data_IF_513794522181
#
_entry.id   IF_513794522181
#
_cell.length_a   1.000
_cell.length_b   1.000
_cell.length_c   1.000
_cell.angle_alpha   90.00
_cell.angle_beta   90.00
_cell.angle_gamma   90.00
#
_symmetry.space_group_name_H-M   'P 1'
#
loop_
_entity.id
_entity.type
_entity.pdbx_description
1 polymer ?
#
# COMPACT_ATOMS: atom_id res chain seq x y z
N UNK A 1 13.76 -63.46 21.28
CA UNK A 1 14.06 -62.73 19.64
C UNK A 1 12.95 -62.16 19.51
N UNK A 2 13.44 -61.07 19.17
CA UNK A 2 12.61 -60.23 18.42
C UNK A 2 13.38 -58.73 17.94
N UNK A 3 14.21 -58.13 16.90
CA UNK A 3 15.34 -57.16 16.52
C UNK A 3 14.27 -56.03 16.26
N UNK A 4 14.27 -54.90 17.05
CA UNK A 4 14.30 -53.84 16.76
C UNK A 4 15.14 -53.22 15.80
N UNK A 5 15.00 -53.20 14.19
CA UNK A 5 15.88 -52.83 13.79
C UNK A 5 15.95 -50.90 13.02
N UNK A 6 16.49 -50.71 13.50
CA UNK A 6 17.14 -48.71 13.57
C UNK A 6 16.82 -48.48 12.45
N UNK A 7 16.04 -47.62 12.14
CA UNK A 7 15.57 -46.55 10.49
C UNK A 7 16.78 -45.92 10.83
N UNK A 8 18.04 -45.46 9.60
CA UNK A 8 18.65 -44.47 9.53
C UNK A 8 17.82 -43.74 8.76
N UNK A 9 17.99 -42.17 9.08
CA UNK A 9 17.43 -41.23 8.16
C UNK A 9 17.79 -41.16 7.08
N UNK A 10 17.29 -40.49 5.92
CA UNK A 10 17.66 -40.18 4.69
C UNK A 10 18.54 -39.04 4.63
N UNK A 11 20.01 -39.16 3.86
CA UNK A 11 21.08 -38.10 3.55
C UNK A 11 20.11 -37.14 2.68
N UNK A 12 20.09 -35.69 3.68
CA UNK A 12 19.56 -34.78 2.45
C UNK A 12 21.09 -34.17 1.82
N UNK A 13 20.61 -34.33 0.48
CA UNK A 13 21.65 -33.31 -0.69
C UNK A 13 21.49 -31.76 -0.33
N UNK A 14 22.67 -31.43 -0.11
CA UNK A 14 22.18 -29.83 0.02
C UNK A 14 21.88 -29.13 -1.61
N UNK A 15 21.08 -28.80 -1.92
CA UNK A 15 21.08 -27.94 -3.40
C UNK A 15 21.84 -26.59 -3.51
N UNK A 16 22.64 -27.08 -4.31
CA UNK A 16 23.94 -26.16 -5.46
C UNK A 16 23.19 -25.05 -5.64
N UNK A 17 23.33 -24.23 -4.86
CA UNK A 17 23.49 -22.36 -4.72
C UNK A 17 23.82 -22.29 -6.31
N UNK A 18 22.98 -21.99 -6.99
CA UNK A 18 23.84 -21.32 -8.49
C UNK A 18 23.48 -20.00 -8.15
N UNK A 19 24.73 -19.22 -8.57
CA UNK A 19 24.25 -17.63 -8.12
C UNK A 19 23.11 -17.23 -9.27
N UNK A 20 22.24 -16.16 -8.73
CA UNK A 20 21.33 -15.60 -9.82
C UNK A 20 22.51 -14.75 -10.43
N UNK A 21 22.81 -15.03 -11.36
CA UNK A 21 23.66 -14.53 -12.05
C UNK A 21 22.84 -12.45 -12.15
N UNK A 22 23.52 -11.15 -11.53
CA UNK A 22 22.68 -9.99 -11.81
C UNK A 22 23.27 -9.25 -13.23
N UNK A 23 22.06 -9.66 -14.11
CA UNK A 23 21.93 -9.37 -15.53
C UNK A 23 21.01 -7.97 -15.16
N UNK A 24 20.71 -6.74 -14.39
CA UNK A 24 20.44 -5.80 -14.38
C UNK A 24 20.96 -4.86 -15.57
N UNK A 25 20.73 -5.03 -17.17
CA UNK A 25 20.90 -4.29 -17.68
C UNK A 25 20.16 -4.65 -18.93
N UNK A 26 19.12 -3.98 -19.02
CA UNK A 26 17.55 -4.41 -19.63
C UNK A 26 17.03 -2.87 -19.98
N UNK A 27 17.12 -2.75 -21.02
CA UNK A 27 16.09 -1.16 -21.69
C UNK A 27 15.26 -2.10 -22.34
N UNK A 28 14.32 -3.00 -20.94
CA UNK A 28 13.01 -3.41 -21.47
C UNK A 28 12.11 -2.54 -21.84
N UNK A 29 10.95 -2.54 -22.76
CA UNK A 29 9.88 -1.93 -23.14
C UNK A 29 9.14 -1.59 -21.27
N UNK A 30 8.45 -0.76 -20.78
CA UNK A 30 7.89 -0.71 -19.59
C UNK A 30 6.77 -2.35 -19.21
N UNK A 31 6.92 -2.62 -18.08
CA UNK A 31 5.79 -3.90 -17.78
C UNK A 31 4.87 -3.63 -18.00
N UNK A 32 4.31 -2.56 -18.18
CA UNK A 32 2.97 -2.13 -18.03
C UNK A 32 2.62 -0.73 -18.94
N UNK A 33 2.29 -0.51 -20.03
CA UNK A 33 2.32 0.93 -20.98
C UNK A 33 0.58 0.71 -21.34
N UNK A 34 0.22 2.51 -21.54
CA UNK A 34 -1.35 2.57 -22.09
C UNK A 34 -1.76 2.12 -23.25
N UNK A 35 -2.76 1.98 -23.50
CA UNK A 35 -3.30 1.41 -25.09
C UNK A 35 -2.12 2.42 -26.01
N UNK A 36 -1.65 3.81 -25.84
CA UNK A 36 -0.68 4.46 -26.22
C UNK A 36 0.85 4.18 -26.06
N UNK A 37 0.99 3.32 -25.62
CA UNK A 37 2.43 2.48 -25.09
C UNK A 37 2.82 3.54 -24.44
N UNK A 38 2.32 4.52 -23.38
CA UNK A 38 2.69 5.04 -22.30
C UNK A 38 3.22 4.33 -21.15
N UNK A 39 4.22 5.35 -20.41
CA UNK A 39 4.37 4.52 -19.08
C UNK A 39 3.10 4.95 -18.08
N UNK A 40 2.63 3.57 -17.69
CA UNK A 40 1.81 4.05 -16.34
C UNK A 40 1.70 4.39 -15.15
N UNK A 41 1.84 5.18 -14.27
CA UNK A 41 1.24 4.76 -12.67
C UNK A 41 0.35 3.91 -12.21
N UNK A 42 0.79 3.21 -11.17
CA UNK A 42 0.30 2.28 -10.52
C UNK A 42 -0.12 2.66 -9.25
N UNK A 43 -1.67 3.63 -9.29
CA UNK A 43 -1.60 3.91 -7.56
C UNK A 43 -2.45 2.87 -7.03
N UNK A 44 -1.80 2.45 -5.67
CA UNK A 44 -2.64 1.31 -5.07
C UNK A 44 -2.84 2.29 -3.64
N UNK A 45 -4.72 1.71 -4.00
CA UNK A 45 -5.56 1.87 -2.30
C UNK A 45 -5.69 1.08 -1.31
N UNK A 46 -4.86 0.88 -0.24
CA UNK A 46 -5.28 0.17 0.80
C UNK A 46 -5.50 0.34 2.01
N UNK A 47 -6.36 -0.58 3.02
CA UNK A 47 -6.85 -0.03 4.16
C UNK A 47 -5.29 -0.23 5.38
N UNK A 48 -4.62 -1.50 4.65
CA UNK A 48 -3.61 -1.95 5.56
C UNK A 48 -2.27 -1.91 4.81
N UNK A 49 -1.08 -1.25 5.22
CA UNK A 49 0.20 -1.30 5.19
C UNK A 49 1.37 -1.54 5.77
N UNK A 50 1.77 -2.64 5.42
CA UNK A 50 3.57 -2.86 6.42
C UNK A 50 4.55 -1.66 6.37
N UNK A 51 5.19 -1.38 7.24
CA UNK A 51 5.11 -1.51 8.66
C UNK A 51 4.05 -0.70 9.56
N UNK A 52 3.30 0.54 8.99
CA UNK A 52 2.63 1.44 9.39
C UNK A 52 1.44 0.89 10.04
N UNK A 53 0.43 0.19 9.30
CA UNK A 53 -0.59 -0.38 10.15
C UNK A 53 -1.29 -1.39 9.76
N UNK A 54 -1.44 -2.63 10.40
CA UNK A 54 -2.13 -3.80 9.54
C UNK A 54 -2.48 -4.88 10.91
N UNK A 55 -3.51 -5.16 10.55
CA UNK A 55 -4.30 -6.85 11.37
C UNK A 55 -4.04 -8.04 10.56
N UNK A 56 -3.56 -8.16 9.53
CA UNK A 56 -3.22 -9.23 8.76
C UNK A 56 -2.61 -9.27 7.79
N UNK A 57 -2.06 -10.11 6.80
CA UNK A 57 -1.56 -10.31 5.58
C UNK A 57 -1.57 -9.60 4.47
N UNK A 58 -2.57 -8.46 4.68
CA UNK A 58 -2.73 -7.27 3.51
C UNK A 58 -1.89 -6.66 3.50
N UNK A 59 -1.72 -5.80 4.34
CA UNK A 59 -0.35 -5.03 4.51
C UNK A 59 0.94 -5.23 3.64
N UNK A 60 0.96 -6.87 4.15
CA UNK A 60 2.16 -7.24 4.01
C UNK A 60 2.46 -7.77 2.56
N UNK A 61 1.25 -8.20 1.38
CA UNK A 61 0.96 -8.48 0.42
C UNK A 61 1.15 -7.17 -0.60
N UNK A 62 0.34 -5.72 -0.15
CA UNK A 62 0.68 -4.34 -0.85
C UNK A 62 2.00 -3.71 -0.85
N UNK A 63 2.92 -3.85 0.18
CA UNK A 63 3.75 -3.78 0.87
C UNK A 63 4.93 -4.29 -0.52
N UNK A 64 4.26 -6.02 -0.76
CA UNK A 64 5.81 -6.61 -1.44
C UNK A 64 5.28 -6.43 -2.69
N UNK A 65 4.34 -5.73 -3.29
CA UNK A 65 3.80 -6.00 -5.00
C UNK A 65 4.28 -4.64 -5.04
N UNK A 66 4.09 -3.55 -4.17
CA UNK A 66 3.98 -2.09 -4.83
C UNK A 66 5.82 -1.80 -4.78
N UNK A 67 6.60 -2.48 -3.93
CA UNK A 67 8.31 -2.92 -4.23
C UNK A 67 8.94 -3.61 -5.13
N UNK A 68 7.93 -4.20 -5.65
CA UNK A 68 8.31 -5.44 -6.83
C UNK A 68 8.20 -4.61 -7.97
N UNK A 69 6.86 -3.69 -7.81
CA UNK A 69 7.00 -3.37 -9.19
C UNK A 69 7.49 -2.13 -9.43
N UNK A 70 7.83 -1.08 -8.02
CA UNK A 70 8.95 -0.40 -8.22
C UNK A 70 10.09 -0.23 -8.53
N UNK A 71 10.96 -1.45 -8.41
CA UNK A 71 11.92 -2.52 -8.27
C UNK A 71 12.39 -2.72 -10.18
N UNK A 72 10.87 -2.92 -10.80
CA UNK A 72 10.67 -3.28 -11.99
C UNK A 72 10.51 -2.01 -12.63
N UNK A 73 10.79 -0.62 -11.97
CA UNK A 73 10.22 0.53 -13.29
C UNK A 73 9.21 1.09 -13.27
N UNK A 74 8.24 0.54 -12.89
CA UNK A 74 7.05 0.87 -12.89
C UNK A 74 6.83 1.82 -11.71
N UNK A 75 6.65 2.95 -11.69
CA UNK A 75 6.02 4.19 -11.07
C UNK A 75 5.09 3.52 -9.80
N UNK A 76 5.21 3.63 -8.70
CA UNK A 76 4.03 3.08 -7.89
C UNK A 76 4.22 4.14 -6.89
N UNK A 77 3.09 3.58 -6.34
CA UNK A 77 2.42 5.18 -5.39
C UNK A 77 1.23 4.14 -4.44
N UNK A 78 1.59 4.24 -3.02
CA UNK A 78 0.80 3.62 -2.08
C UNK A 78 -0.36 5.12 -1.56
N UNK A 79 -1.38 4.62 -1.33
CA UNK A 79 -1.96 6.12 -0.69
C UNK A 79 -2.90 4.91 0.12
N UNK A 80 -3.03 4.99 1.61
CA UNK A 80 -3.87 4.57 2.64
C UNK A 80 -4.18 5.60 3.61
N UNK A 81 -5.06 5.38 4.75
CA UNK A 81 -5.23 6.02 5.97
C UNK A 81 -4.27 6.93 6.90
N UNK A 82 -4.17 7.92 7.32
CA UNK A 82 -3.28 8.13 8.35
C UNK A 82 -3.94 7.75 9.95
N UNK A 83 -3.77 6.31 10.25
CA UNK A 83 -3.82 6.03 10.97
C UNK A 83 -3.40 6.28 12.54
N UNK A 84 -3.35 6.51 13.69
CA UNK A 84 -2.75 6.41 15.11
C UNK A 84 -1.07 5.77 14.82
N UNK A 85 -1.64 4.13 14.16
CA UNK A 85 -0.12 3.48 14.24
C UNK A 85 0.66 3.63 13.35
N UNK A 86 0.47 4.31 12.41
CA UNK A 86 1.32 5.15 11.62
C UNK A 86 2.03 6.01 12.24
N UNK A 87 1.35 7.01 13.26
CA UNK A 87 2.07 8.05 13.69
C UNK A 87 3.30 7.28 14.45
N UNK A 88 3.05 6.30 15.00
CA UNK A 88 4.58 5.58 15.98
C UNK A 88 5.34 5.25 14.94
N UNK A 89 5.10 4.72 13.90
CA UNK A 89 6.20 4.13 13.09
C UNK A 89 7.14 5.67 12.07
N UNK A 90 5.87 6.03 11.28
CA UNK A 90 6.79 7.49 10.93
C UNK A 90 6.41 9.12 11.96
N UNK A 91 7.40 9.36 12.25
CA UNK A 91 7.36 10.29 13.60
C UNK A 91 7.71 11.62 12.71
N UNK A 92 7.98 11.48 11.96
CA UNK A 92 8.11 12.74 10.69
C UNK A 92 7.01 13.14 9.21
N UNK A 93 5.49 13.12 9.93
CA UNK A 93 5.02 13.34 8.60
C UNK A 93 5.00 14.30 8.45
N UNK A 94 4.63 14.98 7.60
CA UNK A 94 4.60 16.63 6.79
C UNK A 94 3.32 16.79 5.54
N UNK A 95 2.46 17.51 6.11
CA UNK A 95 1.28 17.73 5.15
C UNK A 95 1.98 18.35 3.73
N UNK A 96 1.16 17.48 2.46
CA UNK A 96 2.04 17.34 1.09
C UNK A 96 1.02 17.99 0.09
N UNK A 97 -0.54 18.00 0.97
CA UNK A 97 -1.59 19.17 0.49
C UNK A 97 -2.32 19.90 1.48
N UNK A 98 -2.79 21.29 0.53
CA UNK A 98 -3.88 22.09 1.59
C UNK A 98 -4.58 21.27 2.35
N UNK A 99 -5.80 21.54 3.26
CA UNK A 99 -7.01 20.94 3.23
C UNK A 99 -7.89 20.74 2.33
N UNK A 100 -8.94 19.78 2.06
CA UNK A 100 -9.39 19.47 0.80
C UNK A 100 -10.77 19.08 1.66
N UNK A 101 -12.28 19.10 1.07
CA UNK A 101 -13.38 18.61 1.11
C UNK A 101 -13.83 17.74 0.51
N UNK A 102 -14.32 16.46 0.39
CA UNK A 102 -15.14 15.73 -0.16
C UNK A 102 -16.87 15.46 0.23
N UNK A 103 -18.03 15.34 -0.54
CA UNK A 103 -19.28 14.90 0.10
C UNK A 103 -19.32 13.44 -0.09
N UNK A 104 -19.47 13.11 1.16
CA UNK A 104 -19.66 11.54 1.58
C UNK A 104 -21.16 11.54 1.78
N UNK A 105 -22.53 11.33 0.96
CA UNK A 105 -23.84 11.29 1.47
C UNK A 105 -24.34 12.59 1.70
N UNK A 106 -24.88 13.12 2.56
CA UNK A 106 -25.40 14.24 3.23
C UNK A 106 -23.98 15.07 3.93
N UNK A 107 -22.91 14.36 4.42
CA UNK A 107 -21.34 15.29 4.95
C UNK A 107 -20.65 15.75 4.23
N UNK A 108 -20.29 16.87 4.42
CA UNK A 108 -19.01 17.15 3.90
C UNK A 108 -17.62 16.89 5.04
N UNK A 109 -17.13 16.60 4.29
CA UNK A 109 -15.78 15.86 5.23
C UNK A 109 -14.66 16.11 4.59
N UNK A 110 -13.70 17.00 5.72
CA UNK A 110 -12.53 17.43 5.08
C UNK A 110 -11.72 16.32 5.66
N UNK A 111 -10.42 16.46 4.76
CA UNK A 111 -9.20 15.30 4.46
C UNK A 111 -8.04 16.57 4.22
N UNK A 112 -6.97 15.60 4.85
CA UNK A 112 -5.52 16.56 3.88
C UNK A 112 -4.55 15.47 3.56
N UNK A 113 -3.58 15.25 3.05
CA UNK A 113 -2.45 14.52 2.48
C UNK A 113 -1.76 14.66 3.45
N UNK A 114 -0.80 13.52 3.73
CA UNK A 114 0.54 13.52 4.47
C UNK A 114 1.59 12.53 3.58
N UNK A 115 2.70 13.04 3.98
CA UNK A 115 4.20 12.20 3.79
C UNK A 115 5.25 12.07 5.29
N UNK A 116 5.75 10.78 5.03
CA UNK A 116 6.68 10.95 5.90
C UNK A 116 8.17 11.52 4.95
N UNK A 117 8.73 11.98 5.61
CA UNK A 117 9.80 13.01 5.46
C UNK A 117 10.90 11.70 5.09
N UNK A 118 11.30 11.26 5.93
CA UNK A 118 12.11 9.60 5.51
C UNK A 118 11.72 9.03 4.65
N UNK A 119 10.51 9.04 4.06
CA UNK A 119 10.61 8.24 2.87
C UNK A 119 10.44 9.25 1.50
N UNK A 120 10.35 10.48 1.65
CA UNK A 120 10.34 10.93 0.62
C UNK A 120 11.94 11.03 -0.21
N UNK A 121 11.52 10.94 -1.57
CA UNK A 121 12.78 10.35 -2.15
C UNK A 121 12.37 11.04 -3.81
N UNK A 122 13.33 10.55 -4.68
CA UNK A 122 13.17 10.85 -6.06
C UNK A 122 12.39 9.77 -6.59
N UNK A 123 10.68 9.78 -7.18
CA UNK A 123 9.58 8.60 -7.93
C UNK A 123 10.77 8.14 -9.13
N UNK A 124 10.75 7.01 -8.89
CA UNK A 124 11.51 5.70 -10.01
C UNK A 124 12.89 5.42 -9.35
N UNK A 125 13.25 5.99 -8.11
CA UNK A 125 14.27 4.73 -8.05
C UNK A 125 14.17 3.28 -6.92
N UNK A 126 12.97 2.35 -7.47
CA UNK A 126 13.13 0.90 -6.93
C UNK A 126 11.94 0.76 -5.74
N UNK A 127 11.52 1.94 -5.31
CA UNK A 127 10.74 2.18 -4.24
C UNK A 127 9.27 3.02 -4.21
N UNK A 128 8.45 2.55 -3.77
CA UNK A 128 6.76 3.24 -4.19
C UNK A 128 6.70 4.61 -3.55
N UNK A 129 6.28 5.69 -3.72
CA UNK A 129 6.05 6.44 -2.52
C UNK A 129 4.83 6.50 -1.88
N UNK A 130 4.47 6.80 -0.59
CA UNK A 130 3.42 6.25 0.20
C UNK A 130 3.08 7.56 0.75
N UNK A 131 1.66 7.60 1.12
CA UNK A 131 0.68 8.82 1.22
C UNK A 131 -0.50 8.32 1.85
N UNK A 132 -0.32 8.88 3.31
CA UNK A 132 -1.65 9.08 4.19
C UNK A 132 -2.83 10.11 3.92
N UNK A 133 -4.01 9.51 3.93
CA UNK A 133 -5.50 10.80 3.75
C UNK A 133 -5.24 10.96 5.73
N UNK A 134 -5.41 11.81 6.05
CA UNK A 134 -5.88 12.37 7.31
C UNK A 134 -6.79 12.74 6.83
N UNK A 135 -7.85 12.06 8.24
CA UNK A 135 -8.95 12.86 9.22
C UNK A 135 -9.25 12.18 10.30
N UNK A 136 -8.96 12.87 11.31
CA UNK A 136 -8.68 12.27 13.06
C UNK A 136 -9.64 11.93 13.44
N UNK A 137 -11.27 11.88 13.10
CA UNK A 137 -12.34 11.94 13.51
C UNK A 137 -12.71 10.56 12.96
N UNK A 138 -11.96 10.14 11.76
CA UNK A 138 -12.29 8.67 11.08
C UNK A 138 -11.01 7.65 11.34
N UNK A 139 -9.91 8.24 11.50
CA UNK A 139 -8.59 7.45 11.29
C UNK A 139 -7.68 7.66 12.43
N UNK A 140 -7.96 8.81 13.88
CA UNK A 140 -7.12 8.78 14.75
C UNK A 140 -7.57 7.83 16.01
N UNK A 141 -8.42 6.75 15.86
CA UNK A 141 -8.88 5.46 16.37
C UNK A 141 -7.40 4.64 16.73
N UNK A 142 -7.80 3.88 18.16
CA UNK A 142 -6.59 3.03 18.19
C UNK A 142 -6.37 1.52 17.54
N UNK A 143 -7.62 1.56 17.25
CA UNK A 143 -7.96 -0.06 16.15
C UNK A 143 -7.83 0.38 14.66
N UNK A 144 -7.62 -0.32 13.38
CA UNK A 144 -8.09 0.25 11.97
C UNK A 144 -9.49 -0.30 12.20
N UNK A 145 -9.84 -1.35 12.11
CA UNK A 145 -11.78 -1.87 11.95
C UNK A 145 -12.15 -2.15 12.92
N UNK A 146 -12.31 -1.90 14.09
CA UNK A 146 -12.76 -2.61 15.56
C UNK A 146 -12.61 -2.20 16.59
N UNK A 147 -12.94 -2.64 17.59
CA UNK A 147 -12.45 -3.13 19.43
C UNK A 147 -12.97 -4.25 19.40
N UNK A 148 -12.93 -4.61 20.66
CA UNK A 148 -13.35 -5.66 21.57
C UNK A 148 -15.19 -5.86 21.43
N UNK A 149 -15.12 -5.01 20.86
CA UNK A 149 -16.96 -4.98 20.62
C UNK A 149 -17.30 -5.14 19.42
N UNK A 150 -16.93 -5.41 18.52
CA UNK A 150 -16.65 -5.90 17.04
C UNK A 150 -16.25 -4.35 15.94
N UNK A 151 -16.98 -4.34 14.68
CA UNK A 151 -16.52 -3.54 13.74
C UNK A 151 -16.92 -2.04 14.37
N UNK A 152 -16.53 -1.06 14.48
CA UNK A 152 -16.90 0.46 13.99
C UNK A 152 -17.95 0.84 13.09
N UNK A 153 -19.24 0.93 14.18
CA UNK A 153 -20.30 1.02 13.20
C UNK A 153 -20.20 1.93 12.13
N UNK A 154 -19.18 3.00 11.59
CA UNK A 154 -19.51 4.30 10.67
C UNK A 154 -18.64 3.56 9.81
N UNK A 155 -17.83 2.50 9.76
CA UNK A 155 -16.80 1.83 8.90
C UNK A 155 -16.77 1.83 6.90
N UNK A 156 -18.70 1.70 7.00
CA UNK A 156 -19.02 2.10 5.62
C UNK A 156 -18.79 3.62 5.08
N UNK A 157 -19.41 4.59 5.98
CA UNK A 157 -18.50 6.28 5.69
C UNK A 157 -16.82 6.23 5.62
N UNK A 158 -16.51 5.29 6.40
CA UNK A 158 -14.57 5.89 6.88
C UNK A 158 -14.36 5.27 5.81
N UNK A 159 -14.52 4.17 4.92
CA UNK A 159 -14.00 4.00 3.92
C UNK A 159 -14.21 4.23 2.41
N UNK A 160 -15.83 4.83 2.43
CA UNK A 160 -16.47 6.04 1.51
C UNK A 160 -15.89 7.00 1.45
N UNK A 161 -15.58 7.51 2.09
CA UNK A 161 -14.68 8.57 2.50
C UNK A 161 -13.30 8.95 1.77
N UNK A 162 -12.36 7.50 2.66
CA UNK A 162 -11.38 7.62 1.93
C UNK A 162 -10.67 7.24 -0.05
N UNK A 163 -12.01 6.55 -0.04
CA UNK A 163 -12.41 6.62 -1.77
C UNK A 163 -12.25 7.55 -2.28
N UNK A 164 -13.07 8.66 -1.95
CA UNK A 164 -13.62 9.69 -2.19
C UNK A 164 -12.09 11.24 -2.19
N UNK A 165 -11.68 10.85 -0.94
CA UNK A 165 -10.59 11.62 -0.72
C UNK A 165 -9.27 11.21 -1.88
N UNK A 166 -8.98 9.92 -1.41
CA UNK A 166 -7.93 9.32 -2.56
C UNK A 166 -8.06 10.03 -3.88
N UNK A 167 -9.17 9.57 -4.43
CA UNK A 167 -9.85 10.10 -5.72
C UNK A 167 -9.44 11.87 -6.11
N UNK A 168 -10.09 12.25 -5.28
CA UNK A 168 -9.54 13.85 -5.35
C UNK A 168 -8.64 14.20 -5.16
N UNK A 169 -7.71 13.68 -4.02
CA UNK A 169 -6.17 14.20 -4.32
C UNK A 169 -5.06 13.38 -5.83
N UNK A 170 -5.76 12.40 -6.09
CA UNK A 170 -5.17 11.56 -7.35
C UNK A 170 -4.87 12.56 -8.47
N UNK A 171 -5.22 13.43 -9.29
CA UNK A 171 -4.36 14.31 -10.35
C UNK A 171 -3.00 15.23 -9.56
N UNK A 172 -2.93 15.59 -8.42
CA UNK A 172 -1.66 15.97 -7.67
C UNK A 172 -1.02 14.73 -6.81
N UNK A 173 -1.22 13.59 -7.11
CA UNK A 173 -0.46 12.19 -6.85
C UNK A 173 0.24 11.68 -7.81
N UNK A 174 -0.57 11.62 -8.84
CA UNK A 174 -0.22 10.99 -10.48
C UNK A 174 -0.26 11.32 -11.35
N UNK A 175 0.58 11.49 -12.37
CA UNK A 175 0.24 12.19 -13.88
C UNK A 175 -0.64 10.82 -14.61
N UNK A 176 -1.59 11.46 -15.32
CA UNK A 176 -2.15 10.48 -16.48
C UNK A 176 -1.34 9.73 -17.03
N UNK A 177 -1.21 8.25 -17.87
CA UNK A 177 -2.21 7.27 -17.43
C UNK A 177 -2.00 6.80 -16.35
N UNK A 178 -2.93 6.57 -15.28
CA UNK A 178 -2.95 5.90 -14.16
C UNK A 178 -3.67 4.56 -13.97
N UNK A 179 -3.17 3.63 -13.46
CA UNK A 179 -4.08 2.34 -13.34
C UNK A 179 -4.27 2.41 -11.86
N UNK A 180 -5.52 2.95 -11.31
CA UNK A 180 -5.79 2.46 -9.76
C UNK A 180 -6.36 1.40 -9.53
N UNK A 181 -5.57 0.04 -8.50
CA UNK A 181 -5.43 -0.86 -8.23
C UNK A 181 -6.17 -0.85 -6.54
N UNK A 182 -7.16 -0.96 -6.39
CA UNK A 182 -8.05 -1.19 -5.10
C UNK A 182 -8.15 -2.40 -4.56
N UNK A 183 -7.59 -2.34 -3.32
CA UNK A 183 -7.10 -3.63 -2.37
C UNK A 183 -8.35 -3.95 -1.33
N UNK A 184 -9.22 -5.08 -1.68
CA UNK A 184 -10.37 -5.60 -1.01
C UNK A 184 -11.23 -4.10 -0.11
N UNK A 185 -12.09 -4.84 0.20
CA UNK A 185 -13.83 -4.12 -0.20
C UNK A 185 -14.02 -2.76 0.88
N UNK A 186 -12.93 -2.28 1.34
CA UNK A 186 -12.24 -1.02 2.01
C UNK A 186 -12.09 0.19 0.90
N UNK A 187 -11.72 -0.35 -0.52
CA UNK A 187 -11.39 0.51 -1.39
C UNK A 187 -12.22 0.45 -2.69
N UNK A 188 -13.18 -0.55 -2.68
CA UNK A 188 -13.96 -0.83 -3.82
C UNK A 188 -14.81 -0.03 -4.33
N UNK A 189 -14.97 1.15 -3.09
CA UNK A 189 -15.97 2.20 -4.25
C UNK A 189 -15.02 3.50 -4.84
N UNK A 190 -13.82 2.76 -4.98
CA UNK A 190 -12.78 3.61 -5.80
C UNK A 190 -13.03 3.61 -7.25
N UNK A 191 -13.29 2.63 -7.64
CA UNK A 191 -13.35 2.43 -9.49
C UNK A 191 -14.61 2.95 -9.75
#
# INVERSE_FOLDING_TARGET
MASRRGRTPPTVTPLSSTPVSSAANGSGSPLVTSPGNEPVTVVHLAAELAPFARTGGLGEAVSSLAHYQARSGITSVIIMPLYKQVVEVATDLEPVSEPFTVQVGPRREEGRLYESRALMGNPGHGKPRILFIHNPEYFGRDQIYGDSRGDYPDNHRRFAFFCLAALTVLPEVAKAPVLLHAHDWHTALAP
#
